data_IF_675801728263
#
_entry.id   IF_675801728263
#
_cell.length_a   1.000
_cell.length_b   1.000
_cell.length_c   1.000
_cell.angle_alpha   90.00
_cell.angle_beta   90.00
_cell.angle_gamma   90.00
#
_symmetry.space_group_name_H-M   'P 1'
#
loop_
_entity.id
_entity.type
_entity.pdbx_description
1 polymer ?
#
# COMPACT_ATOMS: atom_id res chain seq x y z
N UNK A 1 3.00 10.82 32.56
CA UNK A 1 4.19 10.53 32.39
C UNK A 1 4.75 10.47 30.90
N UNK A 2 4.07 11.66 29.73
CA UNK A 2 4.55 11.33 28.46
C UNK A 2 6.07 12.31 28.51
N UNK A 3 6.74 11.43 28.69
CA UNK A 3 8.10 11.99 27.99
C UNK A 3 8.51 12.16 27.12
N UNK A 4 7.94 13.65 26.78
CA UNK A 4 8.07 14.40 25.44
C UNK A 4 8.96 13.94 24.62
N UNK A 5 8.68 13.00 23.42
CA UNK A 5 9.07 12.78 22.09
C UNK A 5 10.21 13.53 21.72
N UNK A 6 11.34 14.22 21.63
CA UNK A 6 12.09 15.47 21.62
C UNK A 6 11.66 14.94 19.86
N UNK A 7 11.32 16.32 19.25
CA UNK A 7 10.95 16.49 18.34
C UNK A 7 11.80 16.77 16.89
N UNK A 8 13.07 15.97 17.46
CA UNK A 8 14.38 16.47 17.22
C UNK A 8 15.73 15.10 17.09
N UNK A 9 14.86 14.13 17.45
CA UNK A 9 15.39 12.80 17.68
C UNK A 9 15.80 12.19 16.25
N UNK A 10 17.24 12.29 15.37
CA UNK A 10 17.79 12.35 14.38
C UNK A 10 17.11 10.36 14.00
N UNK A 11 17.28 9.69 14.89
CA UNK A 11 16.57 8.21 15.18
C UNK A 11 15.34 7.95 14.31
N UNK A 12 14.51 8.68 15.44
CA UNK A 12 12.97 8.62 14.52
C UNK A 12 12.57 8.64 13.13
N UNK A 13 12.93 10.30 13.48
CA UNK A 13 13.25 10.40 11.41
C UNK A 13 13.92 9.60 10.47
N UNK A 14 14.58 9.15 10.65
CA UNK A 14 15.81 7.86 9.84
C UNK A 14 14.95 6.81 9.90
N UNK A 15 14.18 6.16 10.69
CA UNK A 15 13.30 5.05 10.95
C UNK A 15 12.05 5.69 9.94
N UNK A 16 11.50 6.20 10.18
CA UNK A 16 9.98 6.92 9.43
C UNK A 16 10.16 7.38 7.96
N UNK A 17 11.98 7.64 7.17
CA UNK A 17 12.62 7.76 6.22
C UNK A 17 12.46 6.34 5.89
N UNK A 18 12.84 5.33 6.35
CA UNK A 18 13.17 4.03 6.06
C UNK A 18 11.98 3.14 5.95
N UNK A 19 10.64 3.64 6.30
CA UNK A 19 9.77 2.99 6.46
C UNK A 19 8.88 3.42 5.21
N UNK A 20 9.00 4.73 5.24
CA UNK A 20 8.50 5.26 3.08
C UNK A 20 8.92 4.55 2.37
N UNK A 21 10.74 4.44 2.60
CA UNK A 21 11.44 3.88 1.50
C UNK A 21 10.65 2.69 1.08
N UNK A 22 10.68 1.62 2.17
CA UNK A 22 10.01 -0.04 2.06
C UNK A 22 8.74 0.25 1.66
N UNK A 23 7.72 1.09 1.86
CA UNK A 23 6.70 1.40 1.34
C UNK A 23 6.72 1.72 -0.40
N UNK A 24 7.43 2.47 -0.62
CA UNK A 24 7.65 3.28 -2.07
C UNK A 24 8.25 2.08 -2.95
N UNK A 25 9.49 1.24 -2.32
CA UNK A 25 9.60 0.22 -2.78
C UNK A 25 9.14 -1.04 -3.31
N UNK A 26 8.11 -1.20 -2.10
CA UNK A 26 6.92 -2.11 -2.55
C UNK A 26 6.57 -1.52 -3.93
N UNK A 27 5.78 -0.42 -4.19
CA UNK A 27 4.72 -0.08 -4.79
C UNK A 27 5.97 -0.05 -6.56
N UNK A 28 7.30 0.41 -6.17
CA UNK A 28 7.79 0.35 -7.87
C UNK A 28 7.98 -1.43 -8.17
N UNK A 29 8.36 -2.33 -7.34
CA UNK A 29 8.40 -4.09 -7.53
C UNK A 29 7.73 -3.87 -8.67
N UNK A 30 5.95 -3.42 -7.94
CA UNK A 30 4.82 -4.03 -8.29
C UNK A 30 4.48 -3.45 -9.91
N UNK A 31 4.72 -2.09 -9.99
CA UNK A 31 5.27 -1.37 -10.94
C UNK A 31 6.00 -1.80 -11.88
N UNK A 32 7.23 -2.14 -11.95
CA UNK A 32 7.91 -2.82 -12.96
C UNK A 32 7.55 -4.31 -13.13
N UNK A 33 6.56 -4.86 -12.12
CA UNK A 33 6.21 -6.30 -13.04
C UNK A 33 5.24 -5.88 -13.46
N UNK A 34 4.53 -4.40 -13.96
CA UNK A 34 3.63 -4.40 -15.03
C UNK A 34 4.16 -3.77 -15.86
N UNK A 35 4.65 -3.08 -15.74
CA UNK A 35 5.75 -2.25 -17.11
C UNK A 35 6.71 -3.11 -17.43
N UNK A 36 7.55 -3.58 -16.68
CA UNK A 36 8.97 -3.89 -17.08
C UNK A 36 8.80 -5.51 -17.28
N UNK A 37 7.63 -6.42 -17.22
CA UNK A 37 7.53 -7.37 -17.58
C UNK A 37 6.43 -7.35 -19.17
N UNK A 38 5.86 -6.52 -18.94
CA UNK A 38 4.26 -6.95 -19.84
C UNK A 38 4.18 -5.54 -20.67
N UNK A 39 4.64 -5.23 -20.46
CA UNK A 39 5.07 -3.35 -21.40
C UNK A 39 3.49 -2.73 -21.08
N UNK A 40 3.08 -3.20 -20.33
CA UNK A 40 1.62 -1.93 -19.79
C UNK A 40 1.69 -1.05 -18.96
N UNK A 41 1.62 0.00 -19.49
CA UNK A 41 2.06 1.46 -17.93
C UNK A 41 0.68 1.16 -17.30
N UNK A 42 1.16 1.54 -15.71
CA UNK A 42 -0.07 1.87 -15.15
C UNK A 42 -0.01 3.31 -14.35
N UNK A 43 -0.39 4.18 -14.35
CA UNK A 43 -0.01 5.05 -14.11
C UNK A 43 -1.27 5.79 -12.64
N UNK A 44 -2.67 4.79 -12.76
CA UNK A 44 -3.17 4.61 -11.52
C UNK A 44 -2.70 3.54 -10.44
N UNK A 45 -1.78 3.28 -10.48
CA UNK A 45 -0.82 2.56 -9.55
C UNK A 45 -1.28 3.35 -7.97
N UNK A 46 -1.29 4.33 -7.75
CA UNK A 46 -1.62 5.19 -5.89
C UNK A 46 -3.31 4.97 -6.25
N UNK A 47 -3.45 4.61 -6.28
CA UNK A 47 -5.31 4.30 -6.79
C UNK A 47 -5.79 3.23 -6.20
N UNK A 48 -4.77 2.11 -6.16
CA UNK A 48 -4.76 0.65 -5.70
C UNK A 48 -3.96 0.74 -4.10
N UNK A 49 -3.40 1.33 -3.81
CA UNK A 49 -2.56 2.21 -2.52
C UNK A 49 -3.43 2.43 -1.96
N UNK A 50 -4.01 3.75 -2.42
CA UNK A 50 -5.32 4.13 -1.57
C UNK A 50 -6.49 3.68 -1.15
N UNK A 51 -6.95 2.55 -1.51
CA UNK A 51 -7.80 2.04 -2.00
C UNK A 51 -7.65 1.25 0.10
N UNK A 52 -6.16 0.27 -0.37
CA UNK A 52 -5.69 -0.18 0.96
C UNK A 52 -5.53 0.69 1.69
N UNK A 53 -5.35 1.47 1.96
CA UNK A 53 -4.62 2.57 3.21
C UNK A 53 -6.37 2.65 3.58
N UNK A 54 -6.87 3.06 3.12
CA UNK A 54 -7.89 3.24 3.64
C UNK A 54 -8.92 2.57 4.47
N UNK A 55 -9.08 1.08 3.48
CA UNK A 55 -10.00 -0.06 4.29
C UNK A 55 -8.84 -0.38 5.80
N UNK A 56 -7.60 -0.49 5.29
CA UNK A 56 -6.72 -1.02 6.60
C UNK A 56 -6.99 0.44 8.17
N UNK A 57 -7.32 1.39 7.50
CA UNK A 57 -6.98 2.81 8.69
C UNK A 57 -8.39 3.14 9.15
N UNK A 58 -9.42 2.45 8.45
CA UNK A 58 -11.14 2.20 8.64
C UNK A 58 -10.94 1.09 10.15
N UNK A 59 -10.80 0.17 9.67
CA UNK A 59 -10.64 -1.08 10.55
C UNK A 59 -9.52 -0.99 11.77
N UNK A 60 -8.57 -0.06 11.66
CA UNK A 60 -7.37 -0.11 12.60
C UNK A 60 -8.33 1.29 13.90
N UNK A 61 -9.38 2.53 13.19
CA UNK A 61 -9.71 3.07 14.30
C UNK A 61 -11.25 2.56 14.41
N UNK A 62 -11.60 1.30 14.10
CA UNK A 62 -12.49 0.49 14.58
C UNK A 62 -11.74 -0.15 16.13
N UNK A 63 -10.79 -0.43 16.01
CA UNK A 63 -9.68 -0.78 16.95
C UNK A 63 -9.86 -2.40 16.72
N UNK A 64 -9.30 -2.95 15.67
CA UNK A 64 -9.44 -4.16 14.90
C UNK A 64 -7.68 -4.57 15.38
N UNK A 65 -7.51 -5.74 15.45
CA UNK A 65 -5.95 -6.13 15.42
C UNK A 65 -5.42 -5.58 14.16
N UNK A 66 -3.84 -5.75 14.10
CA UNK A 66 -3.55 -5.15 12.57
C UNK A 66 -3.47 -6.06 11.49
N UNK A 67 -3.67 -7.43 11.68
CA UNK A 67 -3.57 -8.75 10.88
C UNK A 67 -4.70 -8.85 10.19
N UNK A 68 -5.82 -8.41 10.98
CA UNK A 68 -7.06 -8.51 10.19
C UNK A 68 -7.40 -6.96 9.55
N UNK A 69 -6.76 -6.03 10.04
CA UNK A 69 -7.05 -5.10 9.23
C UNK A 69 -6.42 -5.37 7.39
N UNK A 70 -4.79 -5.72 8.17
CA UNK A 70 -4.04 -6.18 6.78
C UNK A 70 -4.45 -7.21 5.81
N UNK A 71 -5.19 -8.01 6.22
CA UNK A 71 -5.97 -8.94 5.50
C UNK A 71 -7.16 -8.65 5.15
N UNK A 72 -8.34 -7.95 5.68
CA UNK A 72 -9.17 -7.30 4.74
C UNK A 72 -8.93 -5.88 3.80
N UNK A 73 -7.74 -5.43 4.32
CA UNK A 73 -7.05 -3.97 3.45
C UNK A 73 -6.77 -4.96 2.30
N UNK A 74 -6.30 -5.84 2.07
CA UNK A 74 -5.37 -7.00 0.87
C UNK A 74 -6.60 -7.72 -0.15
N UNK A 75 -8.07 -8.01 0.94
CA UNK A 75 -9.26 -8.55 0.06
C UNK A 75 -9.97 -7.35 -0.77
N UNK A 76 -10.32 -6.17 -0.16
CA UNK A 76 -10.68 -4.93 -0.72
C UNK A 76 -9.82 -4.23 -1.58
N UNK A 77 -8.16 -4.27 -1.73
CA UNK A 77 -7.78 -3.96 -2.61
C UNK A 77 -7.56 -4.81 -3.99
N UNK A 78 -7.72 -5.95 -3.32
CA UNK A 78 -7.56 -7.26 -4.57
C UNK A 78 -9.09 -7.02 -5.18
N UNK A 79 -10.41 -7.05 -4.94
CA UNK A 79 -11.55 -7.06 -5.31
C UNK A 79 -11.23 -5.71 -6.27
N UNK A 80 -10.98 -4.73 -5.64
CA UNK A 80 -11.25 -3.59 -6.46
C UNK A 80 -10.07 -3.13 -7.22
N UNK A 81 -9.08 -4.06 -7.34
CA UNK A 81 -8.04 -4.32 -8.32
C UNK A 81 -8.42 -5.14 -9.35
N UNK A 82 -8.74 -5.82 -8.93
CA UNK A 82 -10.02 -7.58 -10.11
C UNK A 82 -10.92 -6.33 -11.34
N UNK A 83 -11.73 -5.93 -10.32
CA UNK A 83 -12.80 -4.96 -10.69
C UNK A 83 -12.06 -3.74 -11.75
N UNK A 84 -11.23 -3.38 -11.82
CA UNK A 84 -10.86 -2.40 -12.42
C UNK A 84 -9.94 -3.18 -13.84
N UNK A 85 -8.98 -4.41 -13.56
CA UNK A 85 -8.68 -4.92 -14.35
C UNK A 85 -9.87 -5.43 -15.26
N UNK A 86 -10.49 -5.57 -15.20
CA UNK A 86 -11.50 -6.64 -16.14
C UNK A 86 -11.79 -5.83 -17.50
N UNK A 87 -11.93 -4.11 -17.53
CA UNK A 87 -11.86 -3.60 -18.24
C UNK A 87 -10.69 -3.15 -18.96
N UNK A 88 -9.89 -3.08 -18.28
CA UNK A 88 -7.99 -3.55 -18.79
C UNK A 88 -7.62 -4.15 -20.15
N UNK A 89 -8.18 -5.38 -19.55
CA UNK A 89 -7.87 -6.75 -21.11
C UNK A 89 -8.71 -6.39 -22.17
N UNK A 90 -9.19 -5.27 -22.22
CA UNK A 90 -9.72 -5.19 -23.70
C UNK A 90 -9.37 -4.03 -24.62
N UNK A 91 -8.30 -3.43 -23.55
CA UNK A 91 -7.36 -2.18 -23.91
C UNK A 91 -6.30 -2.47 -24.92
N UNK A 92 -5.73 -1.75 -26.23
CA UNK A 92 -4.26 -1.54 -26.03
C UNK A 92 -3.53 -0.66 -24.99
N UNK A 93 -2.16 -1.06 -25.43
CA UNK A 93 -1.44 -0.44 -24.08
C UNK A 93 -1.48 0.74 -24.10
N UNK A 94 -1.42 1.68 -24.59
CA UNK A 94 -1.68 3.47 -24.99
C UNK A 94 -2.51 3.27 -24.31
N UNK A 95 -3.83 3.00 -24.27
CA UNK A 95 -5.43 3.60 -23.83
C UNK A 95 -5.14 2.66 -22.46
N UNK A 96 -5.08 2.14 -21.92
CA UNK A 96 -4.77 1.24 -20.72
C UNK A 96 -3.75 2.17 -19.80
N UNK A 97 -2.64 2.70 -20.46
CA UNK A 97 -2.26 3.78 -19.34
C UNK A 97 -2.70 5.00 -19.34
N UNK A 98 -3.64 5.86 -20.47
CA UNK A 98 -4.43 6.89 -19.99
C UNK A 98 -6.08 6.66 -19.27
N UNK A 99 -6.48 5.66 -18.74
CA UNK A 99 -7.47 5.39 -18.26
C UNK A 99 -6.97 4.96 -17.20
N UNK A 100 -5.90 4.42 -16.87
CA UNK A 100 -5.37 3.93 -15.44
C UNK A 100 -4.82 5.41 -14.52
N UNK A 101 -4.89 6.20 -15.58
CA UNK A 101 -4.39 7.40 -14.85
C UNK A 101 -5.58 8.34 -14.66
N UNK A 102 -6.96 8.29 -15.66
CA UNK A 102 -8.05 8.69 -15.14
C UNK A 102 -8.67 8.25 -13.74
N UNK A 103 -8.64 6.55 -14.20
CA UNK A 103 -9.17 6.22 -12.67
C UNK A 103 -8.34 6.54 -11.73
N UNK A 104 -7.38 6.80 -11.39
CA UNK A 104 -6.41 7.37 -10.03
C UNK A 104 -6.92 8.26 -10.05
N UNK A 105 -6.93 9.72 -10.65
CA UNK A 105 -7.46 10.84 -10.13
C UNK A 105 -9.70 10.88 -10.03
N UNK A 106 -9.99 10.35 -10.64
CA UNK A 106 -11.10 10.06 -10.24
C UNK A 106 -11.40 9.42 -8.61
N UNK A 107 -10.96 8.52 -8.17
CA UNK A 107 -10.60 7.67 -7.24
C UNK A 107 -9.99 8.89 -6.18
N UNK A 108 -9.37 9.65 -6.26
CA UNK A 108 -8.28 10.44 -5.48
C UNK A 108 -9.63 12.05 -5.12
N UNK A 109 -10.52 11.92 -6.12
CA UNK A 109 -11.47 13.50 -6.38
C UNK A 109 -12.41 12.96 -5.35
N UNK A 110 -12.28 11.62 -5.28
CA UNK A 110 -13.94 10.93 -4.30
C UNK A 110 -13.13 10.94 -2.96
N UNK A 111 -12.53 10.43 -2.87
CA UNK A 111 -11.48 10.39 -1.59
C UNK A 111 -11.60 12.19 -0.76
N UNK A 112 -10.94 13.00 -1.64
CA UNK A 112 -11.29 14.42 -1.15
C UNK A 112 -12.78 14.71 -0.92
N UNK A 113 -13.45 14.61 -1.55
CA UNK A 113 -14.89 14.95 -1.57
C UNK A 113 -15.90 14.04 -0.18
N UNK A 114 -15.23 12.84 -0.18
CA UNK A 114 -15.89 12.21 0.79
C UNK A 114 -15.09 12.73 2.22
N UNK A 115 -16.33 12.88 3.10
CA UNK A 115 -16.06 13.48 4.62
C UNK A 115 -16.61 12.26 5.67
N UNK A 116 -17.27 11.34 5.44
CA UNK A 116 -17.65 10.61 6.41
C UNK A 116 -16.90 9.69 6.44
N UNK A 117 -16.57 9.13 5.54
CA UNK A 117 -15.69 7.58 5.10
C UNK A 117 -13.77 8.05 5.45
N UNK A 118 -13.59 9.19 4.31
CA UNK A 118 -12.44 9.40 4.22
C UNK A 118 -11.70 10.65 4.78
N UNK A 119 -12.39 11.66 5.62
CA UNK A 119 -12.37 13.01 6.73
C UNK A 119 -11.61 13.78 5.43
N UNK A 120 -12.33 13.30 3.89
CA UNK A 120 -11.92 14.68 3.53
C UNK A 120 -10.45 14.66 3.07
N UNK A 121 -10.15 15.91 2.59
CA UNK A 121 -8.65 16.33 2.41
C UNK A 121 -7.51 16.39 3.77
N UNK A 122 -8.15 16.06 5.11
CA UNK A 122 -7.81 15.83 6.25
C UNK A 122 -6.82 14.52 6.47
N UNK A 123 -7.37 13.44 5.38
CA UNK A 123 -7.23 12.58 6.00
C UNK A 123 -7.57 11.75 7.41
N UNK A 124 -7.23 10.16 7.23
CA UNK A 124 -7.85 9.40 8.49
C UNK A 124 -6.25 9.02 8.87
N UNK A 125 -6.14 9.67 10.54
CA UNK A 125 -5.24 9.51 11.25
C UNK A 125 -5.25 8.05 11.69
N UNK A 126 -3.86 7.31 11.39
CA UNK A 126 -3.88 5.26 11.88
C UNK A 126 -3.19 5.59 13.34
N UNK A 127 -3.57 4.80 14.10
CA UNK A 127 -3.42 4.62 15.56
C UNK A 127 -2.20 3.46 14.75
N UNK A 128 -1.41 3.63 16.05
CA UNK A 128 0.40 2.67 15.67
C UNK A 128 -0.17 1.05 15.96
N UNK A 129 0.32 0.59 14.76
CA UNK A 129 -0.27 -0.59 14.22
C UNK A 129 -0.02 -2.13 15.55
N UNK A 130 0.90 -1.32 16.32
CA UNK A 130 0.96 -2.84 17.35
C UNK A 130 1.85 -1.85 18.79
N UNK A 131 0.01 -1.28 19.55
CA UNK A 131 0.90 -0.47 20.94
C UNK A 131 0.72 -1.74 22.12
N UNK A 132 2.14 -2.58 22.22
CA UNK A 132 2.14 -3.51 23.27
C UNK A 132 2.35 -2.54 24.46
N UNK A 133 1.39 -2.20 25.60
CA UNK A 133 1.98 -1.98 26.67
C UNK A 133 2.91 -1.90 27.35
N UNK A 134 4.18 -1.02 27.90
CA UNK A 134 5.39 -1.12 28.60
C UNK A 134 6.41 -1.10 27.79
N UNK A 135 6.18 -1.34 26.23
CA UNK A 135 7.45 -1.17 25.48
C UNK A 135 7.77 0.39 24.92
N UNK A 136 8.76 0.72 24.64
CA UNK A 136 9.39 1.72 24.26
C UNK A 136 9.22 2.10 22.97
N UNK A 137 8.56 3.35 22.42
CA UNK A 137 8.31 3.71 21.16
C UNK A 137 9.47 3.09 20.35
N UNK A 138 10.53 3.19 20.58
CA UNK A 138 11.57 3.08 19.55
C UNK A 138 11.52 1.62 19.14
N UNK A 139 11.52 0.46 20.16
CA UNK A 139 11.11 -1.13 19.83
C UNK A 139 10.36 -1.40 19.30
N UNK A 140 9.00 -0.14 18.69
CA UNK A 140 7.82 -0.69 18.46
C UNK A 140 7.69 -0.11 16.85
N UNK A 141 8.91 1.43 16.91
CA UNK A 141 9.39 1.15 15.46
C UNK A 141 9.65 0.60 14.59
N UNK A 142 11.09 -0.04 15.47
CA UNK A 142 11.68 -1.26 14.90
C UNK A 142 11.06 -2.32 14.66
N UNK A 143 10.06 -2.62 15.31
CA UNK A 143 9.13 -3.82 14.62
C UNK A 143 8.14 -3.82 13.33
N UNK A 144 7.63 -2.48 13.65
CA UNK A 144 7.27 -2.05 12.32
C UNK A 144 7.80 -1.74 11.28
N UNK A 145 9.21 -1.58 11.25
CA UNK A 145 10.04 -1.47 9.96
C UNK A 145 10.17 -3.11 9.83
N UNK A 146 10.56 -4.16 10.85
CA UNK A 146 10.73 -5.12 10.15
C UNK A 146 9.67 -5.83 9.59
N UNK A 147 8.50 -5.52 10.02
CA UNK A 147 7.43 -6.32 9.15
C UNK A 147 6.99 -5.44 7.40
N UNK A 148 7.43 -4.10 7.48
CA UNK A 148 7.71 -3.92 6.07
C UNK A 148 8.53 -4.31 5.27
N UNK A 149 9.65 -4.37 5.94
CA UNK A 149 10.97 -5.15 4.91
C UNK A 149 10.77 -6.69 4.87
N UNK A 150 10.31 -7.20 6.07
CA UNK A 150 9.25 -8.49 5.58
C UNK A 150 8.76 -8.68 4.53
N UNK A 151 7.48 -7.88 4.34
CA UNK A 151 6.90 -7.71 3.34
C UNK A 151 7.49 -7.71 2.07
N UNK A 152 8.13 -6.76 2.06
CA UNK A 152 9.07 -6.21 0.68
C UNK A 152 9.72 -7.50 -0.12
N UNK A 153 10.41 -8.34 1.09
CA UNK A 153 11.43 -9.76 0.79
C UNK A 153 10.06 -10.59 0.70
N UNK A 154 8.71 -10.65 1.07
CA UNK A 154 8.02 -11.55 0.22
C UNK A 154 6.93 -11.30 -1.07
N UNK A 155 6.69 -10.23 -1.36
CA UNK A 155 6.75 -9.54 -2.62
C UNK A 155 7.67 -9.75 -3.75
N UNK A 156 8.90 -9.32 -3.14
CA UNK A 156 10.33 -9.77 -4.31
C UNK A 156 10.47 -11.51 -4.11
N UNK A 157 10.22 -12.35 -3.37
CA UNK A 157 10.18 -13.62 -3.37
C UNK A 157 9.33 -14.32 -4.58
N UNK A 158 7.81 -13.90 -4.16
CA UNK A 158 6.72 -14.22 -5.18
C UNK A 158 6.60 -13.64 -6.90
N UNK A 159 7.42 -12.66 -6.85
CA UNK A 159 7.60 -11.49 -8.17
C UNK A 159 9.11 -12.81 -8.65
N UNK A 160 9.53 -13.39 -8.29
CA UNK A 160 10.77 -13.60 -8.71
C UNK A 160 10.31 -14.80 -9.03
N UNK A 161 9.73 -15.73 -8.27
CA UNK A 161 9.00 -17.01 -8.51
C UNK A 161 8.08 -16.91 -9.88
N UNK A 162 6.92 -15.83 -9.98
CA UNK A 162 6.14 -15.95 -10.83
C UNK A 162 6.98 -15.64 -12.26
N UNK A 163 8.09 -14.49 -12.19
CA UNK A 163 8.83 -14.58 -13.70
C UNK A 163 9.76 -15.41 -14.31
N UNK A 164 10.03 -16.20 -12.91
CA UNK A 164 11.32 -17.69 -13.40
C UNK A 164 10.15 -18.73 -13.54
N UNK A 165 8.71 -18.45 -13.41
CA UNK A 165 8.05 -19.61 -13.81
C UNK A 165 8.02 -20.04 -14.88
N UNK A 166 7.47 -21.14 -16.05
CA UNK A 166 7.67 -21.18 -17.21
C UNK A 166 5.98 -21.13 -17.68
N UNK A 167 5.67 -19.98 -17.63
CA UNK A 167 4.65 -19.41 -18.31
C UNK A 167 4.32 -19.63 -19.90
N UNK A 168 4.98 -20.04 -20.46
CA UNK A 168 5.17 -19.68 -21.94
C UNK A 168 5.11 -21.26 -22.90
N UNK A 169 4.65 -22.37 -21.82
CA UNK A 169 4.53 -23.65 -22.62
C UNK A 169 3.45 -23.72 -22.31
N UNK A 170 1.80 -23.30 -21.81
CA UNK A 170 0.35 -23.45 -22.20
C UNK A 170 -0.08 -22.58 -22.47
N UNK A 171 0.30 -22.01 -23.79
CA UNK A 171 -0.56 -20.67 -24.40
C UNK A 171 -0.70 -21.01 -26.21
#
# INVERSE_FOLDING_TARGET
MVRLVKLGDPLIYILDMAAFIGIFAILAISLNLEYGFTGLANFGKVAFFMVGAYASSIMANLGYPYLLCLIVAIIIAGIVGLLASLPALKLRADYLAIVTLAFGEILRYIIKNEEWIAKGVQGITVPSAITIAGISIRTMMFLQLTIIYAALAVCYLIIQILVNSPYGRTI
#
